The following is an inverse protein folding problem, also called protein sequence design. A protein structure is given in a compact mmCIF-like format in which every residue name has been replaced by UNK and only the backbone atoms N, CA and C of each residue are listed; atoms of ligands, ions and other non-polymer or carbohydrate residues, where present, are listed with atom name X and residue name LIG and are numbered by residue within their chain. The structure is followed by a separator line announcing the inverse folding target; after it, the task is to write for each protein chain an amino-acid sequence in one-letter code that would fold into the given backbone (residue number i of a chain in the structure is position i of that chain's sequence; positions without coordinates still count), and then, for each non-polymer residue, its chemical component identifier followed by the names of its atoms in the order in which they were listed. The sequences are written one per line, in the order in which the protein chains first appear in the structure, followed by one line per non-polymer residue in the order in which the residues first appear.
data_IF_895853344552
#
_entry.id   IF_895853344552
#
_cell.length_a   1.000
_cell.length_b   1.000
_cell.length_c   1.000
_cell.angle_alpha   90.00
_cell.angle_beta   90.00
_cell.angle_gamma   90.00
#
_symmetry.space_group_name_H-M   'P 1'
#
loop_
_entity.id
_entity.type
_entity.pdbx_description
1 polymer ?
#
# COMPACT_ATOMS: atom_id res chain seq x y z
N UNK A 1 19.68 -10.30 -18.51
CA UNK A 1 18.65 -11.27 -18.82
C UNK A 1 17.87 -10.58 -19.98
N UNK A 2 17.05 -11.21 -20.87
CA UNK A 2 16.23 -10.65 -21.74
C UNK A 2 14.77 -9.89 -21.22
N UNK A 3 15.36 -8.65 -21.06
CA UNK A 3 13.39 -8.56 -20.94
C UNK A 3 12.38 -9.41 -21.85
N UNK A 4 11.30 -9.54 -21.23
CA UNK A 4 10.03 -11.34 -21.61
C UNK A 4 9.47 -11.73 -20.90
N UNK A 5 8.17 -11.56 -21.10
CA UNK A 5 7.09 -12.76 -20.44
C UNK A 5 6.75 -12.48 -19.33
N UNK A 6 6.39 -10.92 -18.40
CA UNK A 6 5.61 -10.87 -17.63
C UNK A 6 4.98 -9.58 -18.07
N UNK A 7 4.89 -8.70 -19.73
CA UNK A 7 4.13 -7.66 -19.55
C UNK A 7 2.92 -7.93 -19.53
N UNK A 8 2.79 -6.97 -18.56
CA UNK A 8 1.19 -6.68 -18.08
C UNK A 8 0.43 -6.15 -18.99
N UNK A 9 -0.79 -7.06 -19.31
CA UNK A 9 -1.49 -6.94 -20.89
C UNK A 9 -1.52 -4.83 -20.56
N UNK A 10 -1.56 -4.48 -22.39
CA UNK A 10 -2.47 -3.11 -22.36
C UNK A 10 -3.71 -2.93 -21.32
N UNK A 11 -3.54 -1.63 -20.92
CA UNK A 11 -4.59 -1.12 -20.30
C UNK A 11 -4.89 -1.43 -18.72
N UNK A 12 -4.04 -2.21 -18.34
CA UNK A 12 -4.51 -2.77 -16.62
C UNK A 12 -4.11 -1.46 -16.13
N UNK A 13 -4.11 -0.60 -15.85
CA UNK A 13 -3.94 0.62 -15.29
C UNK A 13 -2.86 0.87 -14.51
N UNK A 14 -1.31 0.15 -15.01
CA UNK A 14 -0.03 -0.11 -14.26
C UNK A 14 0.34 1.21 -14.90
N UNK A 15 1.02 2.09 -14.58
CA UNK A 15 1.85 3.46 -14.63
C UNK A 15 2.77 3.11 -15.84
N UNK A 16 2.88 1.72 -16.46
CA UNK A 16 3.83 1.66 -17.29
C UNK A 16 2.60 1.36 -18.66
N UNK A 17 1.54 1.41 -18.32
CA UNK A 17 0.76 0.45 -19.29
C UNK A 17 -0.75 1.12 -19.23
N UNK A 18 -0.51 2.85 -19.12
CA UNK A 18 -1.58 3.53 -19.34
C UNK A 18 -2.22 3.82 -20.55
N UNK A 19 -4.26 3.59 -21.09
CA UNK A 19 -4.24 4.16 -21.99
C UNK A 19 -4.61 5.56 -22.07
N UNK A 20 -5.28 6.20 -23.05
CA UNK A 20 -5.26 7.59 -23.41
C UNK A 20 -6.34 7.92 -22.27
N UNK A 21 -7.25 7.19 -21.77
CA UNK A 21 -8.57 7.83 -20.86
C UNK A 21 -8.01 7.85 -19.55
N UNK A 22 -6.65 6.69 -19.17
CA UNK A 22 -6.87 6.38 -17.94
C UNK A 22 -5.50 7.49 -17.75
N UNK A 23 -4.58 7.75 -18.65
CA UNK A 23 -4.31 9.22 -18.84
C UNK A 23 -4.41 10.57 -18.80
N UNK A 24 -5.55 10.49 -18.98
CA UNK A 24 -6.36 11.73 -18.74
C UNK A 24 -6.71 11.96 -16.80
N UNK A 25 -7.33 10.66 -17.02
CA UNK A 25 -7.97 10.34 -15.01
C UNK A 25 -6.52 10.44 -14.31
N UNK A 26 -5.47 9.97 -14.41
CA UNK A 26 -4.33 10.67 -13.65
C UNK A 26 -3.95 11.82 -13.84
N UNK A 27 -3.97 12.76 -15.02
CA UNK A 27 -3.94 14.30 -15.25
C UNK A 27 -4.99 14.86 -14.16
N UNK A 28 -6.11 14.53 -14.29
CA UNK A 28 -7.38 15.49 -13.30
C UNK A 28 -6.92 14.18 -11.94
N UNK A 29 -6.21 13.70 -11.07
CA UNK A 29 -6.15 13.37 -9.97
C UNK A 29 -5.00 14.27 -9.33
N UNK A 30 -3.71 14.36 -10.11
CA UNK A 30 -2.84 15.27 -9.68
C UNK A 30 -3.34 16.59 -10.00
N UNK A 31 -3.84 16.87 -10.76
CA UNK A 31 -4.45 18.35 -10.55
C UNK A 31 -5.42 18.96 -9.40
N UNK A 32 -6.50 17.77 -8.63
CA UNK A 32 -7.03 17.82 -7.66
C UNK A 32 -5.89 17.52 -6.69
N UNK A 33 -5.07 16.76 -6.42
CA UNK A 33 -3.91 16.59 -5.63
C UNK A 33 -3.64 17.96 -5.23
N UNK A 34 -2.90 18.52 -6.15
CA UNK A 34 -1.85 20.11 -5.97
C UNK A 34 -3.21 20.87 -5.82
N UNK A 35 -4.38 20.90 -6.02
CA UNK A 35 -4.71 22.42 -5.72
C UNK A 35 -5.47 21.94 -4.59
N UNK A 36 -5.47 21.07 -3.64
CA UNK A 36 -5.75 20.88 -2.56
C UNK A 36 -4.57 21.03 -1.37
N UNK A 37 -3.40 20.08 -1.75
CA UNK A 37 -1.96 20.96 -1.49
C UNK A 37 -1.92 22.44 -1.13
N UNK A 38 -2.24 22.74 -2.25
CA UNK A 38 -1.77 24.41 -2.27
C UNK A 38 -2.78 25.22 -1.34
N UNK A 39 -4.53 24.74 -1.44
CA UNK A 39 -4.75 26.27 -0.89
C UNK A 39 -6.16 25.04 0.18
N UNK A 40 -6.01 23.79 0.43
CA UNK A 40 -7.08 23.32 1.23
C UNK A 40 -8.04 22.58 0.62
N UNK A 41 -8.45 23.24 -0.83
CA UNK A 41 -9.59 22.84 -1.39
C UNK A 41 -9.50 22.44 -2.77
N UNK A 42 -10.17 21.91 -3.66
CA UNK A 42 -10.33 22.06 -4.86
C UNK A 42 -11.90 21.63 -5.27
N UNK A 43 -12.16 21.94 -6.29
CA UNK A 43 -13.49 22.68 -7.34
C UNK A 43 -13.74 21.53 -8.55
N UNK A 44 -14.38 20.31 -8.16
CA UNK A 44 -14.44 18.79 -9.27
C UNK A 44 -16.17 18.96 -9.51
N UNK A 45 -16.29 19.13 -10.99
CA UNK A 45 -17.18 18.67 -11.64
C UNK A 45 -18.39 18.03 -11.17
N UNK A 46 -19.23 18.35 -11.09
CA UNK A 46 -20.59 18.15 -10.82
C UNK A 46 -21.15 16.96 -10.53
N UNK A 47 -20.85 16.35 -12.14
CA UNK A 47 -21.03 15.17 -12.63
C UNK A 47 -20.60 13.80 -11.80
N UNK A 48 -18.86 14.06 -11.24
CA UNK A 48 -17.45 13.22 -10.86
C UNK A 48 -18.63 13.16 -9.32
N UNK A 49 -18.96 14.63 -8.65
CA UNK A 49 -19.62 14.05 -7.72
C UNK A 49 -21.22 13.26 -8.26
N UNK A 50 -21.74 13.86 -8.72
CA UNK A 50 -23.40 12.53 -9.13
C UNK A 50 -22.92 11.13 -8.88
N UNK A 51 -21.93 10.78 -9.83
CA UNK A 51 -21.31 9.70 -10.05
C UNK A 51 -20.72 9.20 -8.16
N UNK A 52 -20.40 10.02 -7.62
CA UNK A 52 -19.69 9.08 -6.10
C UNK A 52 -21.01 9.21 -5.18
N UNK A 53 -22.51 10.27 -5.65
CA UNK A 53 -23.60 10.06 -4.61
C UNK A 53 -24.13 8.50 -4.97
N UNK A 54 -24.42 8.04 -7.20
CA UNK A 54 -25.10 6.86 -7.21
C UNK A 54 -23.94 5.65 -6.55
N UNK A 55 -22.28 5.80 -6.32
CA UNK A 55 -22.05 4.96 -6.33
C UNK A 55 -22.13 4.67 -4.31
N UNK A 56 -22.29 5.51 -3.81
CA UNK A 56 -22.34 5.69 -2.33
C UNK A 56 -24.40 4.80 -2.39
N UNK A 57 -24.96 4.93 -2.76
CA UNK A 57 -26.27 4.39 -2.93
C UNK A 57 -26.13 2.92 -3.19
N UNK A 58 -25.69 2.58 -4.33
CA UNK A 58 -25.72 1.02 -4.54
C UNK A 58 -24.42 0.41 -3.64
N UNK A 59 -23.92 1.18 -2.66
CA UNK A 59 -22.69 0.62 -1.91
C UNK A 59 -23.79 0.29 -0.53
N UNK A 60 -24.55 1.09 -0.21
CA UNK A 60 -25.67 0.80 0.81
C UNK A 60 -26.21 -0.33 0.84
N UNK A 61 -26.83 -0.91 -0.42
CA UNK A 61 -27.47 -2.31 -0.58
C UNK A 61 -26.29 -3.66 -0.09
N UNK A 62 -24.85 -3.25 0.29
CA UNK A 62 -24.05 -4.41 0.35
C UNK A 62 -24.00 -4.53 1.94
N UNK A 63 -23.73 -5.91 2.26
CA UNK A 63 -23.65 -6.51 3.88
C UNK A 63 -22.96 -6.18 4.60
N UNK A 64 -21.52 -5.49 3.81
CA UNK A 64 -20.30 -5.55 4.48
C UNK A 64 -20.54 -4.05 5.14
N UNK A 65 -20.29 -3.91 6.20
CA UNK A 65 -20.23 -3.02 7.19
C UNK A 65 -19.01 -1.65 7.26
N UNK A 66 -18.01 -2.07 6.93
CA UNK A 66 -17.24 -0.89 6.14
C UNK A 66 -17.14 -0.40 4.79
N UNK A 67 -17.61 -0.76 4.29
CA UNK A 67 -17.99 -0.23 3.03
C UNK A 67 -19.49 0.88 3.26
N UNK A 68 -20.47 0.48 4.18
CA UNK A 68 -21.07 0.99 4.29
C UNK A 68 -21.13 2.25 5.07
N UNK A 69 -20.26 2.20 6.16
CA UNK A 69 -19.75 3.52 6.75
C UNK A 69 -18.55 4.15 6.14
N UNK A 70 -17.92 3.84 4.97
CA UNK A 70 -17.27 4.86 4.05
C UNK A 70 -17.53 5.37 3.16
N UNK A 71 -18.74 5.13 2.69
CA UNK A 71 -19.77 5.57 2.09
C UNK A 71 -20.53 7.27 3.26
N UNK A 72 -20.94 6.83 3.73
CA UNK A 72 -21.47 7.67 4.91
C UNK A 72 -20.63 8.58 5.42
N UNK A 73 -18.93 8.58 5.32
CA UNK A 73 -18.26 9.38 5.63
C UNK A 73 -17.51 10.31 4.67
N UNK A 74 -18.05 10.24 3.37
CA UNK A 74 -17.28 10.81 2.39
C UNK A 74 -17.23 12.71 2.22
N UNK A 75 -16.82 12.96 1.37
CA UNK A 75 -16.79 14.50 1.13
C UNK A 75 -18.26 15.21 0.40
N UNK A 76 -18.96 14.11 0.21
CA UNK A 76 -20.45 14.74 -0.12
C UNK A 76 -21.39 14.14 0.68
N UNK A 77 -21.25 13.51 1.78
CA UNK A 77 -22.03 12.92 2.11
C UNK A 77 -23.42 13.61 3.30
N UNK A 78 -24.66 13.36 3.16
CA UNK A 78 -25.75 13.72 3.88
C UNK A 78 -25.78 14.90 2.82
N UNK A 79 -26.38 16.16 3.63
CA UNK A 79 -26.28 17.66 3.74
C UNK A 79 -24.80 18.50 2.81
N UNK A 80 -23.97 17.63 2.79
CA UNK A 80 -22.82 17.97 2.24
C UNK A 80 -22.92 18.10 1.06
N UNK A 81 -22.97 17.15 0.10
CA UNK A 81 -23.24 17.37 -1.67
C UNK A 81 -23.88 18.86 -2.13
N UNK A 82 -24.56 19.21 -1.41
CA UNK A 82 -25.33 20.45 -1.86
C UNK A 82 -24.84 21.50 -1.21
N UNK A 83 -23.76 21.65 -0.14
CA UNK A 83 -23.69 22.46 0.74
C UNK A 83 -22.05 23.20 -0.28
N UNK A 84 -21.44 21.95 -1.35
CA UNK A 84 -20.23 22.15 -1.85
C UNK A 84 -20.64 22.28 -3.22
N UNK A 85 -21.84 22.33 -4.00
CA UNK A 85 -22.46 23.14 -5.09
C UNK A 85 -22.81 24.37 -4.14
N UNK A 86 -23.44 24.97 -3.23
CA UNK A 86 -23.52 26.44 -3.12
C UNK A 86 -22.05 26.75 -2.96
N UNK A 87 -21.03 26.08 -2.36
CA UNK A 87 -20.28 27.00 -2.40
C UNK A 87 -18.78 27.20 -3.25
N UNK A 88 -18.99 26.17 -4.67
CA UNK A 88 -18.85 26.25 -5.60
C UNK A 88 -19.17 27.41 -6.35
N UNK A 89 -20.45 27.31 -6.33
CA UNK A 89 -21.16 28.56 -6.90
C UNK A 89 -20.81 30.16 -6.39
N UNK A 90 -20.74 30.08 -4.85
CA UNK A 90 -20.19 31.12 -4.26
C UNK A 90 -18.45 32.03 -4.75
N UNK A 91 -17.96 30.81 -4.71
CA UNK A 91 -16.91 30.96 -5.89
C UNK A 91 -16.64 31.54 -7.28
N UNK A 92 -18.08 31.35 -7.89
CA UNK A 92 -18.02 31.62 -8.91
C UNK A 92 -17.11 30.72 -10.28
N UNK A 93 -17.61 29.43 -9.38
CA UNK A 93 -17.29 27.74 -10.03
C UNK A 93 -18.72 26.86 -10.66
N UNK A 94 -19.46 27.86 -11.34
CA UNK A 94 -20.70 27.16 -11.72
C UNK A 94 -20.54 26.00 -12.17
N UNK A 95 -21.43 25.13 -12.03
CA UNK A 95 -21.54 23.82 -12.37
C UNK A 95 -20.64 22.54 -12.17
N UNK A 96 -19.65 22.93 -10.32
CA UNK A 96 -18.73 22.57 -9.86
C UNK A 96 -18.86 22.05 -8.40
N UNK A 97 -18.34 21.64 -8.07
CA UNK A 97 -18.46 21.00 -6.49
C UNK A 97 -17.30 21.27 -5.22
N UNK A 98 -17.28 21.90 -4.60
CA UNK A 98 -16.14 22.08 -3.57
C UNK A 98 -15.79 20.86 -2.73
N UNK A 99 -14.85 20.63 -2.85
CA UNK A 99 -13.60 19.41 -1.86
C UNK A 99 -12.59 20.17 -0.96
N UNK A 100 -12.87 19.87 0.13
CA UNK A 100 -11.98 20.34 0.95
C UNK A 100 -11.54 19.38 1.84
N UNK A 101 -9.86 20.00 2.56
CA UNK A 101 -9.53 18.94 3.33
C UNK A 101 -9.74 18.71 4.93
N UNK A 102 -10.40 19.92 5.26
CA UNK A 102 -11.24 19.97 6.52
C UNK A 102 -11.83 19.02 6.66
N UNK A 103 -13.12 18.74 5.76
CA UNK A 103 -13.83 17.29 6.03
C UNK A 103 -13.95 16.10 5.82
N UNK A 104 -11.98 16.10 6.21
CA UNK A 104 -11.55 14.43 6.36
C UNK A 104 -10.89 15.18 7.94
N UNK A 105 -10.60 16.23 8.39
CA UNK A 105 -9.86 16.57 9.22
C UNK A 105 -7.98 16.77 8.79
N UNK A 106 -8.10 17.17 8.09
CA UNK A 106 -6.74 17.27 7.22
C UNK A 106 -6.51 18.97 7.16
N UNK A 107 -5.42 18.84 7.32
CA UNK A 107 -4.77 20.50 6.81
C UNK A 107 -3.43 20.47 5.76
N UNK A 108 -3.42 21.60 5.00
CA UNK A 108 -2.24 21.82 4.11
C UNK A 108 -1.09 21.27 4.61
N UNK A 109 -0.60 21.55 5.59
CA UNK A 109 0.31 21.08 6.41
C UNK A 109 0.74 20.07 6.80
N UNK A 110 0.00 19.03 6.43
CA UNK A 110 -0.18 17.75 6.96
C UNK A 110 -0.23 17.03 5.93
N UNK A 111 -0.94 17.46 4.64
CA UNK A 111 -0.94 16.99 3.48
C UNK A 111 -0.03 16.21 2.75
N UNK A 112 0.91 16.98 2.20
CA UNK A 112 1.84 17.46 1.44
C UNK A 112 3.36 16.75 1.98
N UNK A 113 3.45 16.47 3.43
CA UNK A 113 4.56 15.45 4.23
C UNK A 113 3.94 14.40 4.15
N UNK A 114 2.78 14.01 4.35
CA UNK A 114 1.86 12.70 4.49
C UNK A 114 1.87 11.42 2.69
N UNK A 115 1.89 12.57 1.64
CA UNK A 115 1.32 12.31 0.42
C UNK A 115 3.58 11.69 0.29
N UNK A 116 4.09 12.93 0.56
CA UNK A 116 5.76 12.65 0.20
C UNK A 116 6.27 10.91 0.63
N UNK A 117 6.10 11.43 2.06
CA UNK A 117 6.36 9.89 3.27
C UNK A 117 5.91 8.99 2.64
N UNK A 118 4.70 8.98 2.12
CA UNK A 118 3.89 7.90 2.20
C UNK A 118 4.26 6.93 0.24
N UNK A 119 5.23 8.36 -0.77
CA UNK A 119 5.57 7.50 -1.61
C UNK A 119 7.19 7.18 -1.63
N UNK A 120 7.69 7.03 -0.74
CA UNK A 120 9.10 6.29 -0.38
C UNK A 120 9.96 6.91 -1.55
N UNK A 121 10.40 5.36 -1.94
CA UNK A 121 11.29 4.74 -3.21
C UNK A 121 10.14 4.29 -4.54
N UNK A 122 8.75 4.38 -4.10
CA UNK A 122 7.37 3.89 -5.19
C UNK A 122 8.12 5.40 -6.35
N UNK A 123 7.13 4.78 -7.41
CA UNK A 123 6.65 5.83 -8.62
C UNK A 123 5.82 6.37 -7.83
N UNK A 124 5.70 7.94 -8.36
CA UNK A 124 4.26 8.52 -7.47
C UNK A 124 3.35 8.00 -8.14
N UNK A 125 3.65 7.91 -9.18
CA UNK A 125 2.15 8.06 -9.89
C UNK A 125 1.60 6.35 -10.04
N UNK A 126 2.55 5.34 -9.33
CA UNK A 126 1.99 4.25 -8.83
C UNK A 126 1.07 4.13 -8.04
N UNK A 127 1.84 5.02 -6.48
CA UNK A 127 1.20 5.13 -5.69
C UNK A 127 -0.60 6.14 -5.98
N UNK A 128 -0.80 6.55 -7.04
CA UNK A 128 -2.02 7.25 -7.36
C UNK A 128 -2.40 6.29 -7.97
N UNK A 129 -2.27 5.64 -8.74
CA UNK A 129 -2.77 4.52 -9.38
C UNK A 129 -3.41 3.57 -9.19
N UNK A 130 -2.97 2.90 -7.51
CA UNK A 130 -3.43 2.08 -6.88
C UNK A 130 -5.14 2.55 -6.45
N UNK A 131 -5.02 3.77 -6.00
CA UNK A 131 -6.57 4.43 -5.26
C UNK A 131 -7.40 4.33 -6.91
N UNK A 132 -6.91 4.77 -7.98
CA UNK A 132 -7.91 5.24 -9.17
C UNK A 132 -8.21 3.83 -9.48
N UNK A 133 -7.64 2.88 -9.15
CA UNK A 133 -7.68 1.38 -10.02
C UNK A 133 -8.72 0.53 -9.14
N UNK A 134 -8.40 0.79 -7.75
CA UNK A 134 -9.69 0.49 -6.83
C UNK A 134 -11.39 0.89 -6.43
N UNK A 135 -11.03 2.51 -7.25
CA UNK A 135 -12.13 3.36 -7.79
C UNK A 135 -12.27 3.07 -8.80
N UNK A 136 -12.24 2.27 -9.46
CA UNK A 136 -12.83 2.49 -11.26
C UNK A 136 -12.42 3.78 -11.98
N UNK A 137 -11.24 3.96 -11.84
CA UNK A 137 -10.98 5.15 -12.36
C UNK A 137 -12.08 6.35 -12.48
N UNK A 138 -13.34 6.60 -11.21
CA UNK A 138 -13.76 8.05 -10.81
C UNK A 138 -12.69 8.61 -9.91
N UNK A 139 -12.09 9.63 -10.20
CA UNK A 139 -10.85 10.64 -9.57
C UNK A 139 -11.26 10.84 -8.06
N UNK A 140 -12.85 11.43 -7.86
CA UNK A 140 -13.38 11.86 -6.86
C UNK A 140 -13.60 11.29 -5.55
N UNK A 141 -13.66 9.77 -5.89
CA UNK A 141 -13.65 8.81 -4.82
C UNK A 141 -12.24 7.81 -4.94
N UNK A 142 -11.63 8.16 -5.95
CA UNK A 142 -10.26 7.78 -5.51
C UNK A 142 -8.63 8.86 -4.61
N UNK A 143 -9.31 10.77 -4.84
CA UNK A 143 -9.17 10.98 -4.44
C UNK A 143 -9.53 11.12 -2.34
N UNK A 144 -10.66 10.99 -2.29
CA UNK A 144 -11.36 10.93 -1.13
C UNK A 144 -11.29 9.42 -0.49
N UNK A 145 -10.82 8.24 -0.91
CA UNK A 145 -9.88 7.13 -0.56
C UNK A 145 -9.03 7.45 0.16
N UNK A 146 -7.56 8.16 -0.67
CA UNK A 146 -6.37 8.32 -0.82
C UNK A 146 -6.14 9.57 0.57
N UNK A 147 -7.02 10.44 0.72
CA UNK A 147 -6.78 11.35 1.58
C UNK A 147 -7.28 10.38 3.04
N UNK A 148 -8.46 9.96 3.08
CA UNK A 148 -8.89 8.90 4.26
C UNK A 148 -7.86 8.09 4.71
N UNK A 149 -6.68 7.44 3.43
CA UNK A 149 -5.58 6.71 4.07
C UNK A 149 -4.31 7.74 4.70
N UNK A 150 -4.43 9.06 4.34
CA UNK A 150 -3.83 9.47 4.77
C UNK A 150 -4.01 10.27 6.21
N UNK A 151 -5.53 10.21 6.27
CA UNK A 151 -6.25 10.58 7.74
C UNK A 151 -5.21 9.49 9.00
N UNK A 152 -5.62 8.44 8.30
CA UNK A 152 -5.56 7.33 8.88
C UNK A 152 -3.92 6.84 9.27
N UNK A 153 -3.13 6.79 8.63
CA UNK A 153 -1.55 6.73 8.19
C UNK A 153 -1.27 7.99 9.69
N UNK A 154 -1.97 9.29 9.71
CA UNK A 154 -1.70 10.34 10.96
C UNK A 154 -2.20 10.20 12.00
N UNK A 155 -3.62 8.97 11.74
CA UNK A 155 -3.72 8.56 13.26
C UNK A 155 -3.28 7.90 13.99
N UNK A 156 -3.24 6.93 13.42
CA UNK A 156 -2.21 5.58 13.70
C UNK A 156 -0.83 6.07 13.77
N UNK A 157 -0.19 7.00 13.78
CA UNK A 157 1.19 7.67 13.86
C UNK A 157 1.88 6.30 12.83
N UNK A 158 1.94 6.13 11.81
CA UNK A 158 1.89 5.00 11.08
C UNK A 158 3.74 5.35 11.14
N UNK A 159 4.51 7.02 10.97
CA UNK A 159 5.56 7.31 10.35
C UNK A 159 6.70 6.61 12.12
N UNK A 160 6.05 6.80 12.97
CA UNK A 160 5.89 6.21 14.43
C UNK A 160 6.82 4.24 13.97
N UNK A 161 5.85 3.63 13.21
CA UNK A 161 6.07 2.41 13.17
C UNK A 161 7.08 2.33 12.28
N UNK A 162 7.24 2.84 11.03
CA UNK A 162 7.77 2.88 9.31
C UNK A 162 9.36 3.05 9.96
N UNK A 163 9.71 4.28 10.57
CA UNK A 163 11.30 4.07 11.38
C UNK A 163 11.95 3.60 12.05
N UNK A 164 10.83 3.40 13.66
CA UNK A 164 11.57 2.80 14.67
C UNK A 164 11.81 1.46 14.53
N UNK A 165 12.99 0.76 15.93
CA UNK A 165 13.16 -0.02 16.08
C UNK A 165 12.54 -1.22 16.47
N UNK A 166 12.98 -2.43 16.02
CA UNK A 166 11.61 -3.54 16.77
C UNK A 166 11.56 -3.61 17.98
N UNK A 167 12.97 -3.11 18.88
CA UNK A 167 12.79 -2.80 20.56
C UNK A 167 12.06 -1.99 20.75
N UNK A 168 12.22 -0.61 20.22
CA UNK A 168 11.38 0.29 20.58
C UNK A 168 9.40 0.44 20.27
N UNK A 169 9.38 -0.53 19.23
CA UNK A 169 8.12 -0.86 19.00
C UNK A 169 7.84 -2.04 19.82
N UNK A 170 8.55 -2.94 19.93
CA UNK A 170 8.32 -3.84 21.44
C UNK A 170 8.13 -2.72 22.73
N UNK A 171 8.80 -2.30 23.09
CA UNK A 171 8.07 -1.01 23.84
C UNK A 171 7.21 -0.70 24.23
N UNK A 172 6.67 -0.01 23.21
CA UNK A 172 5.64 0.71 22.65
C UNK A 172 4.19 -0.31 22.54
N UNK A 173 4.61 -1.47 22.09
CA UNK A 173 3.58 -2.85 22.01
C UNK A 173 3.95 -4.04 22.41
N UNK A 174 3.54 -3.96 23.74
CA UNK A 174 3.90 -5.27 24.76
C UNK A 174 3.67 -6.47 23.86
N UNK A 175 4.79 -7.29 23.53
CA UNK A 175 4.58 -8.83 22.91
C UNK A 175 4.96 -8.60 21.43
N UNK A 176 5.17 -8.03 20.61
CA UNK A 176 5.46 -7.37 19.46
C UNK A 176 6.47 -8.05 18.92
N UNK A 177 7.92 -8.07 19.73
CA UNK A 177 8.54 -8.54 19.10
C UNK A 177 8.88 -10.25 19.23
N UNK A 178 7.76 -10.51 20.62
CA UNK A 178 7.67 -12.30 20.42
C UNK A 178 6.84 -12.93 19.19
N UNK A 179 5.92 -12.20 19.19
CA UNK A 179 4.66 -12.30 17.54
C UNK A 179 5.73 -12.60 15.99
N UNK A 180 6.85 -11.56 16.04
CA UNK A 180 7.78 -11.78 15.16
C UNK A 180 9.21 -13.54 15.35
N UNK A 181 9.54 -13.17 16.71
CA UNK A 181 10.45 -14.28 16.88
C UNK A 181 9.87 -15.95 16.65
N UNK A 182 8.28 -15.61 16.94
CA UNK A 182 7.89 -16.78 16.51
C UNK A 182 7.47 -17.56 15.64
N UNK A 183 7.66 -16.14 15.02
CA UNK A 183 7.22 -16.65 13.52
C UNK A 183 5.58 -16.91 12.98
N UNK A 184 5.13 -15.57 13.99
CA UNK A 184 3.71 -15.81 13.33
C UNK A 184 2.91 -15.23 11.91
N UNK A 185 4.18 -14.57 11.16
CA UNK A 185 4.24 -14.07 10.05
C UNK A 185 5.62 -13.39 9.70
N UNK A 186 6.17 -14.15 8.33
CA UNK A 186 7.51 -14.01 7.80
C UNK A 186 7.28 -14.09 6.50
N UNK A 187 8.70 -13.37 5.68
CA UNK A 187 8.18 -13.27 4.48
C UNK A 187 9.34 -14.25 3.85
N UNK A 188 9.33 -14.68 2.92
CA UNK A 188 10.69 -15.48 2.38
C UNK A 188 10.22 -15.68 0.69
N UNK A 189 10.91 -15.78 -0.71
CA UNK A 189 10.81 -15.92 -1.65
C UNK A 189 9.96 -15.22 -2.49
N UNK A 190 9.56 -15.50 -3.70
CA UNK A 190 8.77 -15.08 -4.47
C UNK A 190 7.64 -16.34 -5.28
N UNK A 191 6.45 -16.04 -5.12
CA UNK A 191 5.50 -16.93 -5.88
C UNK A 191 5.87 -16.92 -7.80
N UNK A 192 5.34 -17.76 -8.00
CA UNK A 192 5.23 -17.66 -9.87
C UNK A 192 4.99 -16.24 -10.34
N UNK A 193 4.42 -14.96 -9.75
CA UNK A 193 4.35 -14.34 -10.48
C UNK A 193 5.13 -12.86 -10.16
N UNK A 194 6.31 -13.76 -9.13
CA UNK A 194 7.11 -12.75 -8.72
C UNK A 194 7.19 -11.76 -7.59
N UNK A 195 5.69 -11.91 -7.06
CA UNK A 195 5.30 -11.43 -6.00
C UNK A 195 5.93 -11.96 -4.34
N UNK A 196 6.34 -11.10 -3.78
CA UNK A 196 7.22 -11.29 -2.46
C UNK A 196 5.84 -12.32 -1.70
N UNK A 197 6.47 -13.70 -1.19
CA UNK A 197 5.08 -13.92 -0.32
C UNK A 197 5.69 -14.29 1.14
N UNK A 198 4.44 -13.34 1.52
CA UNK A 198 4.10 -13.72 2.91
C UNK A 198 3.63 -14.75 4.05
N UNK A 199 4.44 -15.16 4.34
CA UNK A 199 3.58 -16.87 5.52
C UNK A 199 3.11 -16.23 6.87
N UNK A 200 1.86 -16.66 7.22
CA UNK A 200 0.55 -16.56 8.10
C UNK A 200 0.44 -17.91 8.79
N UNK A 201 1.45 -18.37 10.10
CA UNK A 201 1.23 -19.43 10.50
C UNK A 201 -0.16 -19.02 11.64
N UNK A 202 -1.34 -19.69 10.93
CA UNK A 202 -2.54 -18.92 11.83
C UNK A 202 -2.33 -20.34 12.78
N UNK A 203 -1.91 -21.72 13.31
CA UNK A 203 -1.86 -22.05 14.37
C UNK A 203 -1.21 -21.34 15.78
N UNK A 204 -0.43 -20.25 15.50
CA UNK A 204 0.43 -19.62 16.52
C UNK A 204 -0.42 -18.38 16.88
N UNK A 205 -1.09 -18.05 16.33
CA UNK A 205 -2.31 -17.28 16.44
C UNK A 205 -3.19 -17.93 17.69
N UNK A 206 -3.46 -16.74 18.89
CA UNK A 206 -4.35 -16.79 19.53
C UNK A 206 -4.61 -15.47 19.81
N UNK A 207 -5.96 -14.86 19.82
CA UNK A 207 -6.18 -13.06 20.40
C UNK A 207 -5.93 -13.15 21.71
N UNK A 208 -6.34 -13.86 22.85
CA UNK A 208 -6.13 -13.20 24.25
C UNK A 208 -4.18 -13.19 24.61
N UNK A 209 -3.66 -13.79 23.54
CA UNK A 209 -1.93 -13.47 24.15
C UNK A 209 -1.39 -12.28 24.15
N UNK A 210 -1.78 -11.02 23.51
CA UNK A 210 -1.78 -9.79 23.52
C UNK A 210 -2.57 -8.72 23.34
N UNK A 211 -2.62 -7.27 23.89
CA UNK A 211 -3.71 -6.74 23.42
C UNK A 211 -3.96 -6.56 21.92
N UNK A 212 -5.07 -6.53 21.19
CA UNK A 212 -5.24 -6.23 19.87
C UNK A 212 -4.63 -5.03 19.33
N UNK A 213 -4.43 -4.18 19.63
CA UNK A 213 -3.64 -2.79 19.31
C UNK A 213 -2.12 -3.53 19.03
N UNK A 214 -1.43 -4.39 19.66
CA UNK A 214 -0.31 -4.52 19.43
C UNK A 214 0.00 -5.42 17.63
N UNK A 215 -1.22 -5.99 17.85
CA UNK A 215 -0.89 -7.01 16.37
C UNK A 215 -1.66 -6.38 15.21
N UNK A 216 -2.40 -5.21 15.56
CA UNK A 216 -2.47 -4.08 14.04
C UNK A 216 -1.53 -3.41 14.24
N UNK A 217 -0.42 -2.94 14.94
CA UNK A 217 0.88 -2.01 15.21
C UNK A 217 2.03 -2.98 14.10
N UNK A 218 1.93 -4.67 14.72
CA UNK A 218 3.12 -5.65 14.04
C UNK A 218 2.20 -5.85 12.48
N UNK A 219 0.84 -5.89 11.97
CA UNK A 219 0.55 -5.75 10.59
C UNK A 219 0.98 -4.23 9.52
N UNK A 220 0.63 -3.43 10.02
CA UNK A 220 1.40 -2.58 9.85
C UNK A 220 2.56 -2.35 9.50
N UNK A 221 4.14 -2.41 10.82
CA UNK A 221 5.12 -2.61 10.67
C UNK A 221 5.44 -3.63 9.07
N UNK A 222 4.58 -4.70 9.53
CA UNK A 222 4.77 -6.04 8.54
C UNK A 222 4.71 -5.12 6.89
N UNK A 223 3.65 -4.31 6.72
CA UNK A 223 3.47 -3.96 5.75
C UNK A 223 4.50 -2.50 5.03
N UNK A 224 4.86 -1.99 5.85
CA UNK A 224 5.78 -0.67 5.87
C UNK A 224 7.38 -1.51 5.43
N UNK A 225 7.59 -2.66 5.93
CA UNK A 225 8.81 -3.28 6.38
C UNK A 225 8.79 -3.82 5.08
N UNK A 226 7.28 -4.22 4.51
CA UNK A 226 7.66 -5.33 3.28
C UNK A 226 7.73 -4.46 1.64
N UNK A 227 7.30 -3.05 1.93
CA UNK A 227 7.42 -2.71 0.57
C UNK A 227 8.45 -2.19 -0.02
N UNK A 228 9.67 -1.90 0.53
CA UNK A 228 10.89 -2.35 0.30
C UNK A 228 11.53 -3.30 -0.59
N UNK A 229 10.67 -4.35 -0.60
CA UNK A 229 11.02 -5.41 -1.10
C UNK A 229 10.23 -5.67 -2.44
N UNK A 230 9.22 -5.10 -2.56
CA UNK A 230 8.62 -4.94 -3.95
C UNK A 230 9.64 -4.01 -4.96
N UNK A 231 9.61 -4.98 -6.01
CA UNK A 231 10.54 -4.60 -7.42
C UNK A 231 9.57 -4.34 -8.48
N UNK A 232 9.63 -3.25 -8.79
CA UNK A 232 8.97 -2.69 -10.18
C UNK A 232 8.93 -3.83 -11.31
N UNK A 233 8.24 -3.84 -12.18
CA UNK A 233 6.79 -3.87 -12.28
C UNK A 233 5.73 -4.26 -11.31
N UNK A 234 5.70 -5.18 -10.23
CA UNK A 234 5.59 -6.25 -9.45
C UNK A 234 4.97 -5.29 -8.02
N UNK A 235 3.71 -4.95 -8.04
CA UNK A 235 2.97 -4.04 -6.86
C UNK A 235 2.36 -4.53 -5.63
N UNK A 236 2.60 -5.49 -5.89
CA UNK A 236 1.26 -6.95 -5.03
C UNK A 236 2.18 -8.03 -4.58
N UNK A 237 1.62 -8.43 -3.57
CA UNK A 237 2.13 -9.47 -2.36
C UNK A 237 1.27 -10.73 -2.56
N UNK A 238 1.84 -11.60 -2.50
CA UNK A 238 1.17 -13.28 -1.84
C UNK A 238 0.90 -13.46 -0.43
N UNK A 239 -0.02 -13.75 0.09
CA UNK A 239 -0.33 -14.30 1.77
C UNK A 239 -0.35 -15.85 1.60
N UNK A 240 0.48 -16.43 1.88
CA UNK A 240 -0.23 -17.99 2.56
C UNK A 240 -0.34 -17.95 4.01
N UNK A 241 -1.45 -17.93 4.12
CA UNK A 241 -2.36 -18.11 5.49
C UNK A 241 -2.51 -20.11 5.82
N UNK A 242 -1.55 -20.62 6.36
CA UNK A 242 -1.20 -22.02 6.72
C UNK A 242 -2.13 -21.93 7.60
N UNK A 243 -3.17 -22.93 8.02
CA UNK A 243 -3.84 -23.28 8.83
C UNK A 243 -3.89 -25.06 8.87
N UNK A 244 -2.70 -25.11 8.72
CA UNK A 244 -2.07 -26.67 9.45
C UNK A 244 -1.83 -26.65 10.62
N UNK A 245 -2.79 -27.44 11.87
CA UNK A 245 -3.28 -27.30 13.27
C UNK A 245 -3.94 -26.29 13.63
N UNK A 246 -4.70 -25.66 12.75
CA UNK A 246 -5.64 -24.66 13.11
C UNK A 246 -6.93 -25.01 13.90
N UNK A 247 -7.28 -24.69 14.68
CA UNK A 247 -7.99 -25.16 15.50
C UNK A 247 -9.24 -23.80 16.09
N UNK A 248 -10.43 -23.45 16.36
CA UNK A 248 -11.28 -22.41 16.60
C UNK A 248 -10.52 -21.11 17.69
N UNK A 249 -9.86 -22.35 18.79
CA UNK A 249 -8.81 -21.19 19.52
C UNK A 249 -8.11 -19.59 18.76
N UNK A 250 -7.41 -20.08 17.40
CA UNK A 250 -6.83 -19.61 16.99
C UNK A 250 -7.93 -18.71 15.68
N UNK A 251 -9.13 -18.64 15.67
CA UNK A 251 -9.87 -17.51 15.08
C UNK A 251 -10.04 -16.48 15.97
N UNK A 252 -9.47 -15.50 15.43
CA UNK A 252 -9.56 -13.85 15.48
C UNK A 252 -10.28 -12.84 14.86
N UNK A 253 -11.23 -12.62 14.91
CA UNK A 253 -12.50 -12.31 13.89
C UNK A 253 -12.02 -10.49 13.94
N UNK A 254 -11.74 -10.05 14.93
CA UNK A 254 -10.95 -8.37 15.07
C UNK A 254 -9.42 -8.43 14.37
N UNK A 255 -8.87 -9.26 14.59
CA UNK A 255 -7.80 -9.29 13.43
C UNK A 255 -7.95 -9.52 12.03
N UNK A 256 -8.96 -10.31 11.69
CA UNK A 256 -9.71 -10.41 10.37
C UNK A 256 -9.99 -9.11 9.44
N UNK A 257 -11.04 -8.53 10.31
CA UNK A 257 -11.47 -7.76 10.08
C UNK A 257 -10.75 -6.44 9.82
N UNK A 258 -9.53 -6.13 10.69
CA UNK A 258 -8.45 -5.21 10.77
C UNK A 258 -7.71 -5.41 9.05
N UNK A 259 -7.61 -6.49 9.16
CA UNK A 259 -6.48 -7.11 8.00
C UNK A 259 -7.07 -6.65 6.49
N UNK A 260 -8.48 -6.98 6.26
CA UNK A 260 -9.44 -6.35 5.21
C UNK A 260 -9.41 -5.45 5.26
N UNK A 261 -9.39 -4.32 6.12
CA UNK A 261 -9.61 -2.67 6.33
C UNK A 261 -8.37 -2.19 5.51
N UNK A 262 -7.26 -3.12 6.25
CA UNK A 262 -6.04 -2.60 5.79
C UNK A 262 -5.52 -2.77 3.79
N UNK A 263 -5.75 -3.87 4.21
CA UNK A 263 -6.37 -4.36 2.27
C UNK A 263 -6.95 -3.46 1.07
N UNK A 264 -7.95 -3.76 1.83
CA UNK A 264 -9.22 -2.49 1.08
C UNK A 264 -9.39 -1.12 0.99
N UNK A 265 -8.23 -0.25 2.24
CA UNK A 265 -9.29 1.05 2.34
C UNK A 265 -7.19 1.73 2.76
N UNK A 266 -6.57 0.84 2.88
CA UNK A 266 -5.53 1.80 3.65
C UNK A 266 -3.88 1.70 2.59
N UNK A 267 -3.77 0.12 1.94
CA UNK A 267 -2.84 -0.17 0.75
C UNK A 267 -3.86 -1.13 -0.22
N UNK A 268 -4.52 -0.22 -0.65
CA UNK A 268 -5.39 -0.35 -2.31
C UNK A 268 -4.52 -1.30 -3.06
N UNK A 269 -4.69 -2.54 -3.87
CA UNK A 269 -4.41 -2.84 -4.96
C UNK A 269 -2.86 -3.42 -4.74
N UNK A 270 -2.25 -3.45 -3.28
CA UNK A 270 -1.08 -3.96 -2.92
C UNK A 270 -1.16 -5.92 -2.63
N UNK A 271 -2.66 -6.11 -2.70
CA UNK A 271 -2.45 -8.09 -2.11
C UNK A 271 -2.99 -8.39 -3.74
N UNK A 272 -2.22 -9.57 -4.05
CA UNK A 272 -2.43 -9.92 -5.55
C UNK A 272 -3.17 -11.59 -5.72
N UNK A 273 -2.51 -12.63 -4.37
CA UNK A 273 -3.45 -14.09 -4.05
C UNK A 273 -3.13 -13.84 -2.55
N UNK A 274 -4.50 -14.70 -2.43
CA UNK A 274 -4.37 -14.67 -0.51
C UNK A 274 -4.46 -16.71 -1.36
N UNK A 275 -3.63 -17.13 -0.67
CA UNK A 275 -3.77 -18.65 -0.26
C UNK A 275 -4.25 -19.36 1.37
N UNK A 276 -5.52 -19.74 1.31
CA UNK A 276 -5.56 -20.31 2.30
C UNK A 276 -5.29 -22.06 2.15
N UNK A 277 -4.44 -22.63 2.79
CA UNK A 277 -3.24 -23.38 2.63
C UNK A 277 -4.04 -24.79 4.05
N UNK A 278 -4.19 -26.13 3.84
CA UNK A 278 -4.42 -26.39 5.05
C UNK A 278 -5.67 -26.44 5.88
N UNK A 279 -6.87 -26.16 5.24
CA UNK A 279 -7.93 -25.65 5.92
C UNK A 279 -8.57 -26.53 6.61
N UNK A 280 -8.93 -26.91 7.64
CA UNK A 280 -9.44 -28.15 8.38
C UNK A 280 -10.99 -28.42 8.13
N UNK A 281 -11.69 -28.98 8.10
CA UNK A 281 -13.39 -28.87 7.84
C UNK A 281 -14.14 -27.98 8.49
N UNK A 282 -13.47 -27.98 10.37
CA UNK A 282 -13.88 -26.66 10.93
C UNK A 282 -13.97 -25.38 10.38
N UNK A 283 -13.11 -25.02 9.50
CA UNK A 283 -12.65 -23.92 8.90
C UNK A 283 -13.90 -23.53 7.90
N UNK A 284 -14.37 -24.57 7.45
CA UNK A 284 -16.02 -23.96 6.28
C UNK A 284 -16.88 -23.31 6.93
N UNK A 285 -17.09 -23.13 8.41
CA UNK A 285 -17.72 -22.68 9.25
C UNK A 285 -17.56 -21.14 9.18
N UNK A 286 -16.01 -21.52 9.26
CA UNK A 286 -15.31 -19.79 9.84
C UNK A 286 -15.22 -18.84 8.29
N UNK A 287 -15.38 -19.68 7.18
CA UNK A 287 -15.26 -19.59 6.14
C UNK A 287 -16.54 -18.24 5.57
N UNK A 288 -17.76 -19.34 5.93
CA UNK A 288 -19.05 -18.49 5.65
C UNK A 288 -19.06 -17.29 6.00
N UNK A 289 -18.63 -16.57 7.50
CA UNK A 289 -18.69 -15.85 8.44
C UNK A 289 -17.87 -14.71 7.50
N UNK A 290 -16.50 -15.12 7.20
CA UNK A 290 -15.20 -13.93 6.73
C UNK A 290 -15.90 -14.00 5.29
N UNK A 291 -16.47 -14.64 3.99
CA UNK A 291 -16.49 -14.18 3.14
C UNK A 291 -17.52 -13.02 2.87
N UNK A 292 -18.49 -12.71 3.35
CA UNK A 292 -19.08 -11.90 3.32
C UNK A 292 -18.40 -10.33 4.09
N UNK A 293 -17.46 -10.43 4.51
CA UNK A 293 -17.05 -9.22 5.02
C UNK A 293 -16.00 -8.82 3.65
N UNK A 294 -15.32 -9.63 3.08
CA UNK A 294 -14.46 -9.48 1.87
C UNK A 294 -15.13 -8.43 0.82
N UNK A 295 -14.78 -7.66 -0.02
CA UNK A 295 -14.91 -7.01 -1.50
C UNK A 295 -14.90 -7.68 -2.32
N UNK A 296 -15.39 -8.21 -3.55
CA UNK A 296 -15.66 -9.15 -4.29
C UNK A 296 -13.90 -9.11 -4.77
N UNK A 297 -13.28 -7.97 -5.32
CA UNK A 297 -12.32 -7.83 -5.74
C UNK A 297 -10.87 -8.89 -4.75
N UNK A 298 -11.38 -8.83 -3.31
CA UNK A 298 -10.36 -9.27 -2.84
C UNK A 298 -11.08 -11.03 -2.65
N UNK A 299 -11.65 -11.08 -2.63
CA UNK A 299 -12.92 -12.42 -2.68
C UNK A 299 -11.95 -13.08 -3.29
N UNK A 300 -11.89 -12.62 -4.99
CA UNK A 300 -11.94 -13.36 -6.33
C UNK A 300 -9.85 -13.81 -6.33
N UNK A 301 -9.26 -13.24 -5.17
CA UNK A 301 -7.89 -13.80 -5.27
C UNK A 301 -7.63 -14.54 -4.38
N UNK A 302 -8.69 -15.37 -3.41
CA UNK A 302 -8.78 -16.16 -2.36
C UNK A 302 -8.49 -17.50 -3.12
N UNK A 303 -7.34 -18.41 -2.90
CA UNK A 303 -7.48 -19.75 -3.28
C UNK A 303 -7.77 -20.58 -2.14
N UNK A 304 -7.62 -22.11 -2.40
CA UNK A 304 -7.83 -23.37 -1.10
C UNK A 304 -6.96 -24.14 -1.65
N UNK A 305 -5.89 -24.30 -1.03
CA UNK A 305 -5.17 -25.47 -1.47
C UNK A 305 -5.35 -26.60 -0.20
N UNK A 306 -5.93 -27.97 -0.09
CA UNK A 306 -6.17 -29.33 0.43
C UNK A 306 -4.41 -29.49 0.50
N UNK A 307 -3.85 -29.82 0.23
CA UNK A 307 -2.53 -30.78 -0.11
C UNK A 307 -1.21 -29.60 -0.59
N UNK A 308 -0.25 -29.46 0.36
CA UNK A 308 1.43 -29.25 -0.03
C UNK A 308 1.82 -29.18 -1.57
N UNK A 309 1.39 -30.32 -1.81
CA UNK A 309 1.66 -30.29 -3.64
C UNK A 309 0.90 -29.33 -4.45
N UNK A 310 -0.45 -28.81 -3.90
CA UNK A 310 -0.91 -28.06 -4.82
C UNK A 310 -0.61 -26.56 -4.47
N UNK A 311 0.26 -26.38 -3.18
CA UNK A 311 1.40 -25.18 -2.97
C UNK A 311 2.02 -24.52 -4.20
N UNK A 312 2.65 -26.01 -4.76
CA UNK A 312 3.64 -26.07 -5.72
C UNK A 312 3.03 -25.37 -7.15
N UNK A 313 1.42 -25.47 -7.14
CA UNK A 313 0.61 -24.55 -8.31
C UNK A 313 1.28 -23.16 -8.75
N UNK A 314 1.24 -22.37 -7.86
CA UNK A 314 1.49 -21.31 -7.14
C UNK A 314 2.76 -20.80 -6.82
N UNK A 315 3.36 -21.49 -6.04
CA UNK A 315 4.98 -21.18 -5.45
C UNK A 315 5.91 -22.41 -6.48
N UNK A 316 6.93 -21.62 -6.80
CA UNK A 316 7.72 -22.56 -7.92
C UNK A 316 8.51 -23.63 -6.66
N UNK A 317 8.56 -24.94 -6.94
CA UNK A 317 9.24 -25.80 -5.98
C UNK A 317 10.37 -25.35 -5.30
N UNK A 318 11.36 -24.70 -6.41
CA UNK A 318 12.92 -24.28 -5.84
C UNK A 318 12.76 -22.81 -5.26
N UNK A 319 11.13 -22.58 -4.82
CA UNK A 319 11.56 -21.28 -4.15
C UNK A 319 10.31 -21.27 -2.83
N UNK A 320 9.50 -22.72 -2.95
CA UNK A 320 8.88 -23.02 -1.76
C UNK A 320 9.53 -23.91 -0.55
N UNK A 321 9.18 -23.82 0.88
CA UNK A 321 10.27 -23.95 1.79
C UNK A 321 9.60 -25.34 2.13
N UNK A 322 10.91 -26.26 1.99
CA UNK A 322 10.87 -27.89 2.49
C UNK A 322 9.71 -28.26 3.49
N UNK A 323 9.56 -27.44 4.25
CA UNK A 323 8.49 -27.50 5.13
C UNK A 323 6.96 -27.77 4.85
N UNK A 324 7.00 -27.79 3.48
CA UNK A 324 5.63 -27.68 2.75
C UNK A 324 5.97 -29.22 1.56
N UNK A 325 5.15 -30.33 1.49
CA UNK A 325 5.85 -31.30 1.17
C UNK A 325 5.85 -31.12 -0.50
N UNK A 326 6.81 -30.88 -1.48
CA UNK A 326 7.28 -30.57 -2.92
C UNK A 326 7.98 -28.93 -2.75
N UNK A 327 8.21 -28.77 -1.81
CA UNK A 327 9.19 -27.55 -1.86
C UNK A 327 10.62 -27.88 -1.75
N UNK A 328 11.90 -27.35 -2.31
CA UNK A 328 12.86 -27.97 -2.04
C UNK A 328 14.16 -26.98 -1.78
N UNK A 329 13.01 -25.82 -1.26
CA UNK A 329 14.00 -24.94 -0.47
C UNK A 329 14.43 -24.76 1.49
N UNK A 330 14.95 -25.42 1.72
CA UNK A 330 15.74 -25.52 2.92
C UNK A 330 15.49 -24.64 3.87
N UNK A 331 14.92 -23.69 3.31
CA UNK A 331 14.94 -21.99 4.33
C UNK A 331 14.19 -22.58 5.85
N UNK A 332 14.54 -22.08 6.75
CA UNK A 332 13.83 -22.21 8.11
C UNK A 332 13.85 -20.58 8.72
N UNK A 333 12.77 -20.72 9.13
CA UNK A 333 12.57 -19.42 10.18
C UNK A 333 13.18 -19.08 11.27
N UNK A 334 13.84 -18.47 11.07
CA UNK A 334 14.78 -17.96 12.79
C UNK A 334 14.98 -16.26 12.83
N UNK A 335 14.17 -15.95 13.97
CA UNK A 335 14.32 -14.27 14.10
C UNK A 335 15.44 -13.96 14.51
N UNK A 336 16.39 -12.83 13.70
CA UNK A 336 17.44 -12.31 13.49
C UNK A 336 17.21 -11.12 14.46
N UNK A 337 17.82 -10.86 15.62
CA UNK A 337 18.09 -9.66 16.51
C UNK A 337 18.93 -8.86 16.56
N UNK A 338 18.02 -7.72 16.57
CA UNK A 338 19.29 -6.33 16.46
C UNK A 338 20.86 -6.64 16.88
N UNK A 339 21.48 -5.89 16.18
CA UNK A 339 23.34 -6.06 16.69
C UNK A 339 23.31 -4.68 17.13
N UNK A 340 24.18 -4.84 18.28
CA UNK A 340 24.41 -3.12 18.60
C UNK A 340 25.33 -2.30 17.69
N UNK A 341 25.05 -1.66 17.60
CA UNK A 341 25.25 -0.21 16.76
C UNK A 341 24.82 -0.33 14.85
N UNK A 342 24.08 -1.19 14.46
CA UNK A 342 23.57 -1.28 13.42
C UNK A 342 22.53 -0.22 12.68
N UNK A 343 21.84 0.10 13.80
CA UNK A 343 21.53 1.98 13.34
C UNK A 343 22.62 2.86 13.76
N UNK A 344 23.81 3.01 13.87
CA UNK A 344 24.61 3.92 14.06
C UNK A 344 24.46 5.19 13.15
N UNK A 345 24.24 4.88 12.11
CA UNK A 345 24.01 5.89 10.79
C UNK A 345 22.87 6.80 11.37
N UNK A 346 21.44 6.44 11.64
CA UNK A 346 20.59 7.30 12.15
C UNK A 346 20.99 8.29 13.34
N UNK A 347 22.47 8.30 13.79
CA UNK A 347 22.97 9.59 14.98
C UNK A 347 23.69 10.28 13.93
N UNK A 348 23.74 10.15 12.86
CA UNK A 348 24.31 11.08 12.12
C UNK A 348 23.22 12.54 11.36
N UNK A 349 22.83 13.12 12.29
CA UNK A 349 21.60 14.17 11.68
C UNK A 349 22.03 15.05 10.69
N UNK A 350 23.54 15.47 10.66
CA UNK A 350 23.52 15.81 9.64
C UNK A 350 23.77 15.57 8.20
N UNK A 351 23.97 14.50 8.10
CA UNK A 351 23.61 13.34 6.56
C UNK A 351 22.16 13.14 6.38
N UNK A 352 21.68 12.59 7.36
CA UNK A 352 20.20 12.64 7.49
C UNK A 352 19.62 13.59 6.93
N UNK A 353 19.73 15.51 7.52
CA UNK A 353 19.00 16.50 7.19
C UNK A 353 19.26 16.72 5.31
N UNK A 354 20.88 16.62 4.90
CA UNK A 354 21.36 16.70 3.66
C UNK A 354 20.52 15.45 2.99
N UNK A 355 20.34 14.37 3.21
CA UNK A 355 19.94 13.72 2.21
C UNK A 355 18.41 13.29 2.11
N UNK A 356 17.90 13.15 2.90
CA UNK A 356 16.38 14.10 3.12
C UNK A 356 16.07 15.06 2.22
N UNK A 357 17.44 16.10 2.36
CA UNK A 357 16.95 17.24 1.79
C UNK A 357 17.15 17.21 0.28
N UNK A 358 17.97 16.63 0.34
CA UNK A 358 18.25 15.87 -1.51
C UNK A 358 16.98 15.02 -2.38
N UNK A 359 16.50 14.39 -1.57
CA UNK A 359 14.91 13.73 -1.59
C UNK A 359 13.83 14.03 -2.03
N UNK A 360 13.55 15.36 -1.14
CA UNK A 360 12.63 16.19 -0.98
C UNK A 360 12.97 17.26 -2.65
N UNK A 361 13.82 17.65 -2.77
CA UNK A 361 13.55 18.38 -3.97
C UNK A 361 13.74 17.71 -4.81
N UNK A 362 14.23 16.21 -5.09
CA UNK A 362 13.02 15.87 -6.68
C UNK A 362 11.95 15.27 -6.26
N UNK A 363 11.01 15.71 -5.42
CA UNK A 363 9.89 15.83 -5.17
C UNK A 363 9.43 16.79 -5.83
N UNK A 364 9.70 18.16 -5.18
CA UNK A 364 9.29 19.32 -5.97
C UNK A 364 9.57 19.29 -7.73
N UNK A 365 11.07 18.49 -7.70
CA UNK A 365 11.06 18.85 -9.79
C UNK A 365 9.72 17.39 -10.17
N UNK A 366 9.74 16.65 -9.47
CA UNK A 366 8.54 16.19 -10.05
C UNK A 366 7.38 16.71 -9.98
N UNK A 367 6.57 17.08 -9.17
CA UNK A 367 5.30 18.10 -8.71
C UNK A 367 5.47 19.08 -10.21
N UNK A 368 6.42 19.52 -9.77
CA UNK A 368 6.58 20.93 -11.54
C UNK A 368 6.56 20.24 -12.87
N UNK A 369 7.00 19.27 -12.51
CA UNK A 369 7.08 19.02 -13.93
C UNK A 369 5.73 17.90 -14.37
N UNK A 370 5.06 17.63 -13.20
CA UNK A 370 3.68 16.96 -13.59
C UNK A 370 2.87 18.22 -13.67
N UNK A 371 2.98 19.34 -13.30
CA UNK A 371 2.02 20.86 -13.36
C UNK A 371 2.22 20.88 -15.05
N UNK A 372 3.77 20.60 -14.96
CA UNK A 372 3.45 20.90 -16.60
C UNK A 372 2.65 20.07 -17.35
N UNK A 373 3.34 18.67 -17.42
CA UNK A 373 2.43 17.92 -18.00
C UNK A 373 1.27 17.56 -18.15
N UNK A 374 0.74 18.21 -17.18
CA UNK A 374 -1.19 18.40 -16.83
C UNK A 374 -1.60 19.51 -17.73
N UNK A 375 -0.40 20.68 -17.75
CA UNK A 375 -1.37 21.87 -18.61
C UNK A 375 -0.76 21.73 -20.10
N UNK A 376 -0.07 20.60 -20.89
CA UNK A 376 0.14 20.40 -22.46
C UNK A 376 -1.21 20.53 -22.62
N UNK A 377 -1.17 21.46 -23.93
CA UNK A 377 -2.17 21.64 -24.49
C UNK A 377 -3.42 22.50 -24.65
N UNK A 378 -3.15 22.73 -23.22
CA UNK A 378 -4.02 24.01 -22.67
C UNK A 378 -3.15 25.79 -22.65
N UNK A 379 -4.36 26.33 -22.39
CA UNK A 379 -4.00 28.02 -22.18
C UNK A 379 -2.92 28.53 -21.53
N UNK A 380 -2.75 27.17 -20.27
CA UNK A 380 -1.73 27.38 -19.42
C UNK A 380 -0.44 26.49 -19.53
N UNK A 381 -0.14 26.40 -20.44
CA UNK A 381 1.15 25.54 -21.08
C UNK A 381 1.95 26.51 -21.27
N UNK A 382 3.15 26.52 -20.39
CA UNK A 382 4.31 27.65 -19.98
C UNK A 382 5.80 27.34 -20.94
N UNK A 383 5.60 26.17 -21.32
CA UNK A 383 6.90 25.89 -22.25
C UNK A 383 6.21 25.07 -23.44
N UNK A 384 6.82 25.08 -24.76
CA UNK A 384 6.57 24.98 -25.93
C UNK A 384 6.67 23.01 -26.13
N UNK A 385 7.03 22.93 -24.95
CA UNK A 385 7.70 21.09 -24.46
C UNK A 385 6.32 20.64 -25.20
N UNK A 386 6.87 19.10 -25.97
CA UNK A 386 6.06 18.23 -26.06
C UNK A 386 5.49 16.95 -24.80
N UNK A 387 4.16 16.52 -24.69
CA UNK A 387 4.03 15.58 -23.35
C UNK A 387 5.12 14.83 -23.74
N UNK A 388 5.52 13.58 -24.37
CA UNK A 388 6.30 13.00 -24.72
C UNK A 388 7.97 13.64 -23.96
N UNK A 389 8.33 14.40 -24.00
CA UNK A 389 9.52 14.99 -23.52
C UNK A 389 9.44 15.44 -22.19
N UNK A 390 8.30 15.89 -21.53
CA UNK A 390 8.24 15.77 -20.14
C UNK A 390 7.67 14.46 -19.85
N UNK A 391 7.23 13.76 -19.71
CA UNK A 391 6.87 12.31 -19.46
C UNK A 391 8.52 11.79 -19.24
N UNK A 392 9.16 12.21 -20.16
CA UNK A 392 10.84 11.29 -20.43
C UNK A 392 11.52 11.33 -19.00
N UNK A 393 11.38 12.99 -18.56
CA UNK A 393 11.70 13.94 -17.66
C UNK A 393 11.06 13.26 -16.23
N UNK A 394 9.84 13.35 -16.20
CA UNK A 394 9.27 12.76 -15.12
C UNK A 394 9.69 11.45 -14.87
N UNK A 395 9.41 10.53 -15.68
CA UNK A 395 10.28 9.29 -15.68
C UNK A 395 11.65 9.10 -15.36
N UNK A 396 12.71 9.52 -15.27
CA UNK A 396 13.92 10.11 -15.27
C UNK A 396 13.63 10.52 -13.85
N UNK A 397 13.33 11.38 -13.17
CA UNK A 397 13.20 12.12 -11.80
C UNK A 397 12.43 10.83 -11.29
N UNK A 398 11.62 9.99 -11.12
CA UNK A 398 11.33 8.87 -10.25
C UNK A 398 12.05 7.90 -10.10
N UNK A 399 12.67 7.54 -11.11
CA UNK A 399 14.15 6.85 -11.27
C UNK A 399 14.84 7.17 -9.94
N UNK A 400 15.36 8.40 -9.75
CA UNK A 400 16.37 9.75 -9.05
C UNK A 400 15.66 9.24 -7.96
N UNK A 401 14.66 9.59 -7.77
CA UNK A 401 13.73 9.54 -6.60
C UNK A 401 13.95 8.13 -5.60
N UNK A 402 13.95 6.99 -6.28
CA UNK A 402 14.01 5.65 -5.92
C UNK A 402 15.27 5.79 -5.07
N UNK A 403 16.48 6.18 -6.48
CA UNK A 403 17.70 5.91 -5.89
C UNK A 403 18.32 7.02 -4.69
N UNK A 404 17.65 8.19 -4.43
CA UNK A 404 17.89 9.22 -3.21
C UNK A 404 17.08 8.63 -2.29
N UNK A 405 16.14 7.63 -2.15
CA UNK A 405 15.48 7.27 -0.84
C UNK A 405 16.34 5.81 -0.61
N UNK A 406 16.72 5.08 -1.52
CA UNK A 406 17.38 4.05 -0.78
C UNK A 406 18.82 4.67 0.07
N UNK A 407 19.36 5.82 -1.07
CA UNK A 407 20.62 6.14 -0.54
C UNK A 407 20.77 6.83 1.33
N UNK A 408 19.24 7.38 1.36
CA UNK A 408 18.81 8.41 2.95
C UNK A 408 18.50 7.13 3.62
N UNK A 409 18.07 5.17 3.34
CA UNK A 409 17.07 5.04 3.91
C UNK A 409 18.24 4.44 5.49
N UNK A 410 19.46 3.89 5.40
CA UNK A 410 20.09 4.01 6.99
C UNK A 410 20.16 5.16 7.59
N UNK A 411 19.67 6.25 7.22
CA UNK A 411 19.98 6.95 8.09
C UNK A 411 18.65 7.65 8.78
N UNK A 412 17.43 7.12 8.13
CA UNK A 412 16.18 7.25 8.54
C UNK A 412 15.39 6.04 8.97
N UNK A 413 15.71 5.09 8.42
CA UNK A 413 14.93 3.74 8.84
C UNK A 413 15.92 2.86 9.48
N UNK A 414 15.21 2.08 10.94
CA UNK A 414 15.69 1.27 11.26
C UNK A 414 15.86 -0.06 10.66
N UNK A 415 16.96 -0.70 10.70
CA UNK A 415 17.36 -2.00 10.29
C UNK A 415 16.01 -2.88 10.61
N UNK A 416 15.64 -3.96 9.88
CA UNK A 416 15.56 -4.93 10.37
C UNK A 416 15.42 -6.46 9.95
N UNK A 417 14.86 -7.46 10.23
CA UNK A 417 15.55 -9.20 9.60
C UNK A 417 15.38 -9.22 8.22
N UNK A 418 14.90 -8.24 7.14
CA UNK A 418 15.70 -8.35 5.78
C UNK A 418 16.70 -7.83 5.49
N UNK A 419 17.60 -7.13 6.35
CA UNK A 419 18.82 -6.63 6.28
C UNK A 419 19.54 -7.24 7.50
N UNK A 420 19.26 -7.91 8.08
CA UNK A 420 20.02 -8.88 9.27
C UNK A 420 20.14 -9.97 8.73
N UNK A 421 19.28 -10.59 7.63
CA UNK A 421 19.57 -11.89 6.71
C UNK A 421 21.13 -12.39 6.70
N UNK A 422 21.75 -13.44 6.62
CA UNK A 422 22.94 -13.73 5.82
C UNK A 422 22.86 -14.85 4.50
N UNK A 423 23.09 -14.31 3.37
CA UNK A 423 23.20 -13.02 2.72
C UNK A 423 21.81 -12.01 3.13
N UNK A 424 22.11 -10.92 3.38
CA UNK A 424 21.05 -9.70 2.67
C UNK A 424 19.55 -9.82 2.21
N UNK A 425 18.66 -10.18 2.16
CA UNK A 425 17.47 -10.00 1.11
C UNK A 425 17.28 -8.54 0.89
N UNK A 426 17.33 -7.63 1.86
CA UNK A 426 17.52 -6.41 1.29
C UNK A 426 18.67 -5.66 1.55
N UNK A 427 18.94 -4.80 0.36
CA UNK A 427 20.47 -4.58 -0.68
C UNK A 427 20.07 -2.63 0.02
N UNK A 428 21.10 -2.10 -0.03
CA UNK A 428 21.34 -0.75 0.19
C UNK A 428 20.77 -0.06 -1.23
N UNK A 429 21.43 -0.47 -1.83
CA UNK A 429 20.75 0.02 -3.85
C UNK A 429 19.19 0.23 -3.73
N UNK A 430 18.55 -0.63 -2.84
CA UNK A 430 17.04 -1.29 -3.11
C UNK A 430 16.94 -2.57 -3.75
N UNK A 431 17.94 -2.62 -4.55
CA UNK A 431 17.60 -4.43 -4.98
C UNK A 431 17.28 -5.60 -3.72
N UNK A 432 16.91 -6.11 -4.29
CA UNK A 432 15.91 -7.53 -3.24
C UNK A 432 16.68 -8.90 -4.13
N UNK A 433 17.62 -9.81 -2.89
CA UNK A 433 18.08 -10.86 -3.53
C UNK A 433 17.48 -12.06 -2.71
N UNK A 434 16.71 -12.40 -2.88
CA UNK A 434 16.71 -14.29 -2.41
C UNK A 434 17.27 -15.17 -2.57
N UNK A 435 17.45 -15.99 -1.60
CA UNK A 435 18.51 -17.15 -1.63
C UNK A 435 18.09 -18.33 -1.19
N UNK A 436 17.32 -19.54 -1.81
CA UNK A 436 17.03 -20.60 -1.73
C UNK A 436 18.08 -21.82 -1.94
N UNK A 437 17.77 -22.56 -0.38
CA UNK A 437 18.77 -24.23 -0.29
C UNK A 437 18.45 -25.20 -0.97
N UNK A 438 18.13 -25.09 -2.53
CA UNK A 438 17.53 -26.44 -2.82
C UNK A 438 18.46 -27.10 -2.73
#
# INVERSE_FOLDING_TARGET
MKAGEHATPPGTGHYWNLNGEQKKVLKEMWSFIFEVADSGECYVPQDLMNDVLKDAQSATGSQAPTVQAAAKAGFFSGNKAEQAKRDAEAAGKAGMAKVSLADLGLSVEKLRPILWDNVMGDHPDSLVLRFVRARKWNAVNALNMMFKAFKWRLDEDVPSIKYSTDIELDEKNPKLLKNLEMGKFFVHGTDKENRIVAYLNVRLHKAGDQPPKTLERLAVYVMEAGRVLLQPPVETVCLVFDLTGFSLANMDLHMVKYLIQIFEAYYPESLGRIIIHGAPFIFWGVWKVIQPLLDPVVAAKVVFTRSDAELTQHIDANKLIDRYKGGLDKYKYEYIHATPGENKCMEDTETKERLVGEWKALMWRFEELTREWINVGTDKATTPRTEAEIEEERNQVCKEIRVAFFKMDPYVRARNFFHRSTPPVALPDGSVHWVYNN
#
